data_IF_419046676913
#
_entry.id   IF_419046676913
#
_cell.length_a   1.000
_cell.length_b   1.000
_cell.length_c   1.000
_cell.angle_alpha   90.00
_cell.angle_beta   90.00
_cell.angle_gamma   90.00
#
_symmetry.space_group_name_H-M   'P 1'
#
loop_
_entity.id
_entity.type
_entity.pdbx_description
1 polymer ?
#
# COMPACT_ATOMS: atom_id res chain seq x y z
N UNK A 1 9.06 15.00 -3.57
CA UNK A 1 8.37 14.84 -2.51
C UNK A 1 7.29 13.88 -3.05
N UNK A 2 6.60 13.43 -2.39
CA UNK A 2 5.90 11.95 -2.49
C UNK A 2 4.78 12.38 -1.17
N UNK A 3 3.68 12.86 -1.66
CA UNK A 3 2.59 12.59 -0.48
C UNK A 3 2.07 11.31 0.11
N UNK A 4 1.96 11.11 1.02
CA UNK A 4 2.12 9.36 1.79
C UNK A 4 1.20 10.25 3.33
N UNK A 5 0.10 9.68 3.32
CA UNK A 5 -1.50 9.82 4.36
C UNK A 5 -1.40 8.25 5.06
N UNK A 6 -0.75 8.86 6.40
CA UNK A 6 -0.84 7.70 7.52
C UNK A 6 -2.61 7.50 7.82
N UNK A 7 -3.06 6.56 8.39
CA UNK A 7 -4.34 6.57 8.80
C UNK A 7 -4.31 6.10 9.85
N UNK A 8 -5.10 6.59 11.13
CA UNK A 8 -4.63 5.60 12.86
C UNK A 8 -6.05 6.41 13.30
N UNK A 9 -6.59 5.34 13.93
CA UNK A 9 -7.74 5.45 14.35
C UNK A 9 -8.77 6.78 13.85
N UNK A 10 -9.28 6.50 12.90
CA UNK A 10 -10.30 7.35 12.04
C UNK A 10 -9.15 8.84 11.35
N UNK A 11 -8.29 9.37 11.93
CA UNK A 11 -7.64 10.00 11.74
C UNK A 11 -6.96 10.12 10.42
N UNK A 12 -6.20 11.22 9.63
CA UNK A 12 -5.58 10.85 8.86
C UNK A 12 -4.56 12.02 8.66
N UNK A 13 -3.46 11.56 9.22
CA UNK A 13 -2.46 12.66 9.30
C UNK A 13 -1.28 12.24 7.58
N UNK A 14 -0.88 13.75 6.98
CA UNK A 14 -0.15 13.88 5.41
C UNK A 14 1.65 14.17 6.20
N UNK A 15 2.12 13.39 5.60
CA UNK A 15 3.82 13.06 5.74
C UNK A 15 4.08 13.81 3.98
N UNK A 16 5.13 14.22 3.83
CA UNK A 16 5.88 14.62 2.66
C UNK A 16 7.18 13.70 2.59
N UNK A 17 7.50 12.78 1.75
CA UNK A 17 8.74 11.99 1.90
C UNK A 17 9.46 11.96 0.18
N UNK A 18 10.95 11.42 0.09
CA UNK A 18 11.24 11.97 -0.55
C UNK A 18 10.98 10.87 -1.79
N UNK A 19 10.60 11.19 -2.77
CA UNK A 19 10.03 11.01 -3.79
C UNK A 19 10.88 9.43 -4.53
N UNK A 20 12.34 9.56 -4.32
CA UNK A 20 13.31 8.65 -4.77
C UNK A 20 13.26 7.52 -3.76
N UNK A 21 12.89 7.56 -2.70
CA UNK A 21 12.90 6.59 -1.26
C UNK A 21 11.36 6.10 -1.70
N UNK A 22 10.34 6.85 -2.00
CA UNK A 22 8.90 5.91 -2.31
C UNK A 22 8.67 5.07 -3.26
N UNK A 23 9.67 6.10 -4.43
CA UNK A 23 9.74 5.18 -6.22
C UNK A 23 10.52 3.42 -5.26
N UNK A 24 11.67 3.65 -5.24
CA UNK A 24 12.49 2.61 -4.38
C UNK A 24 11.85 1.33 -3.91
N UNK A 25 10.78 2.05 -2.17
CA UNK A 25 10.20 1.11 -1.62
C UNK A 25 9.19 0.53 -2.41
N UNK A 26 8.11 1.23 -3.83
CA UNK A 26 7.27 1.09 -4.15
C UNK A 26 7.81 -0.30 -5.23
N UNK A 27 9.28 0.00 -5.67
CA UNK A 27 8.74 -0.88 -6.49
C UNK A 27 9.36 -2.20 -6.25
N UNK A 28 10.13 -2.48 -5.39
CA UNK A 28 10.22 -3.45 -4.46
C UNK A 28 8.99 -4.30 -3.64
N UNK A 29 8.35 -3.38 -3.33
CA UNK A 29 7.33 -3.93 -2.93
C UNK A 29 6.22 -5.03 -3.94
N UNK A 30 5.83 -3.89 -5.16
CA UNK A 30 5.11 -4.46 -5.85
C UNK A 30 6.11 -5.72 -6.95
N UNK A 31 7.21 -5.29 -7.12
CA UNK A 31 8.00 -6.89 -7.86
C UNK A 31 7.78 -8.11 -6.71
N UNK A 32 7.89 -7.51 -5.14
CA UNK A 32 7.62 -8.98 -4.39
C UNK A 32 5.52 -9.55 -4.75
N UNK A 33 5.09 -9.01 -5.12
CA UNK A 33 3.25 -9.34 -5.40
C UNK A 33 3.52 -11.20 -5.85
N UNK A 34 2.98 -11.78 -5.36
CA UNK A 34 3.05 -13.22 -6.10
C UNK A 34 1.45 -13.80 -6.10
N UNK A 35 0.35 -13.17 -5.72
CA UNK A 35 -0.96 -13.70 -5.51
C UNK A 35 -1.87 -12.41 -5.79
N UNK A 36 -3.11 -12.67 -5.92
CA UNK A 36 -4.36 -11.61 -5.91
C UNK A 36 -5.11 -12.42 -4.59
N UNK A 37 -5.62 -11.62 -3.99
CA UNK A 37 -6.39 -12.16 -2.81
C UNK A 37 -8.09 -11.83 -3.56
N UNK A 38 -9.08 -12.81 -3.42
CA UNK A 38 -10.35 -13.02 -4.03
C UNK A 38 -11.33 -12.35 -2.59
N UNK A 39 -10.71 -10.80 -2.92
CA UNK A 39 -11.67 -10.09 -1.54
C UNK A 39 -12.38 -8.72 -3.05
N UNK A 40 -13.29 -8.63 -2.74
CA UNK A 40 -14.02 -6.86 -3.42
C UNK A 40 -13.65 -6.34 -2.71
N UNK A 41 -12.62 -5.29 -3.11
CA UNK A 41 -12.59 -3.69 -2.58
C UNK A 41 -13.58 -2.45 -3.25
N UNK A 42 -14.37 -2.09 -2.70
CA UNK A 42 -15.45 -0.97 -3.09
C UNK A 42 -14.76 0.33 -2.46
N UNK A 43 -15.66 1.28 -2.49
CA UNK A 43 -15.67 2.45 -1.86
C UNK A 43 -15.92 2.61 -0.10
N UNK A 44 -17.05 1.66 0.02
CA UNK A 44 -17.44 1.64 1.38
C UNK A 44 -16.71 0.53 2.15
N UNK A 45 -16.01 -0.46 2.03
CA UNK A 45 -15.07 -1.53 2.48
C UNK A 45 -13.88 -0.01 2.86
N UNK A 46 -13.24 0.50 1.73
CA UNK A 46 -12.02 0.74 1.23
C UNK A 46 -12.44 2.32 2.99
N UNK A 47 -13.77 2.74 3.17
CA UNK A 47 -13.85 4.23 3.47
C UNK A 47 -13.73 3.27 5.04
N UNK A 48 -14.14 2.03 5.22
CA UNK A 48 -14.37 0.91 6.79
C UNK A 48 -12.72 0.62 6.97
N UNK A 49 -11.95 0.05 6.18
CA UNK A 49 -11.16 0.20 6.94
C UNK A 49 -10.03 1.84 6.93
N UNK A 50 -10.30 2.36 6.48
CA UNK A 50 -9.10 3.96 6.47
C UNK A 50 -9.80 4.50 8.29
N UNK A 51 -11.35 3.99 8.26
CA UNK A 51 -11.48 4.57 9.58
C UNK A 51 -11.31 3.82 11.21
N UNK A 52 -11.40 1.96 10.52
CA UNK A 52 -10.85 1.61 11.39
C UNK A 52 -9.35 0.93 12.05
N UNK A 53 -8.62 0.82 10.66
CA UNK A 53 -7.49 0.19 10.58
C UNK A 53 -6.40 1.18 10.77
N UNK A 54 -5.15 1.04 11.04
CA UNK A 54 -4.08 1.81 10.89
C UNK A 54 -3.47 1.51 9.12
N UNK A 55 -3.55 2.44 8.18
CA UNK A 55 -3.11 2.07 7.23
C UNK A 55 -1.94 3.28 6.46
N UNK A 56 -1.30 2.75 5.49
CA UNK A 56 -0.29 3.90 4.71
C UNK A 56 -1.55 4.26 3.27
N UNK A 57 -1.84 5.07 2.71
CA UNK A 57 -1.61 5.38 1.37
C UNK A 57 -0.47 6.15 1.07
N UNK A 58 0.02 5.97 -0.36
CA UNK A 58 1.18 6.59 -1.25
C UNK A 58 0.30 6.98 -2.37
N UNK A 59 0.55 8.44 -2.79
CA UNK A 59 0.07 9.15 -4.03
C UNK A 59 1.10 9.33 -4.82
N UNK A 60 1.02 8.83 -6.19
CA UNK A 60 2.00 9.29 -7.05
C UNK A 60 1.13 10.24 -8.45
N UNK A 61 1.40 11.83 -8.09
CA UNK A 61 1.12 12.62 -8.93
C UNK A 61 1.18 12.38 -10.63
N UNK A 62 2.49 11.73 -10.96
CA UNK A 62 2.82 11.74 -11.94
C UNK A 62 2.81 10.02 -12.31
N UNK A 63 2.01 9.24 -12.19
CA UNK A 63 1.60 8.10 -11.85
C UNK A 63 3.11 7.08 -11.52
N UNK A 64 2.87 5.87 -11.26
CA UNK A 64 3.84 4.77 -11.55
C UNK A 64 4.03 3.98 -12.26
N UNK A 65 4.62 3.88 -13.12
CA UNK A 65 4.70 2.89 -14.03
C UNK A 65 5.38 1.00 -13.54
N UNK A 66 4.55 0.76 -13.29
CA UNK A 66 5.13 -0.53 -13.29
C UNK A 66 4.82 -2.02 -14.51
N UNK A 67 5.61 -2.58 -14.10
CA UNK A 67 5.91 -4.20 -15.20
C UNK A 67 6.44 -5.45 -14.15
N UNK A 68 5.65 -6.11 -13.70
CA UNK A 68 6.21 -7.30 -13.06
C UNK A 68 6.14 -8.51 -13.71
N UNK A 69 6.27 -9.37 -13.02
CA UNK A 69 6.33 -10.96 -13.54
C UNK A 69 4.71 -11.15 -13.33
N UNK A 70 3.86 -10.43 -12.25
CA UNK A 70 2.46 -10.65 -11.43
C UNK A 70 2.12 -9.87 -12.34
N UNK A 71 2.27 -8.28 -12.10
CA UNK A 71 1.22 -7.30 -12.77
C UNK A 71 1.23 -7.44 -13.91
N UNK A 72 0.53 -7.05 -15.10
CA UNK A 72 0.98 -6.23 -16.13
C UNK A 72 1.46 -5.39 -16.71
N UNK A 73 1.58 -4.69 -17.55
CA UNK A 73 2.01 -2.53 -17.49
C UNK A 73 0.63 -2.36 -16.74
N UNK A 74 0.82 -1.62 -15.97
CA UNK A 74 0.03 -0.91 -15.02
C UNK A 74 0.28 0.97 -14.51
N UNK A 75 -0.79 1.70 -14.43
CA UNK A 75 -0.10 2.90 -14.77
C UNK A 75 -1.19 2.94 -13.11
N UNK A 76 -0.02 3.15 -11.80
CA UNK A 76 -0.95 3.22 -10.54
C UNK A 76 -0.60 4.81 -10.17
N UNK A 77 -2.14 5.27 -9.49
CA UNK A 77 -1.87 6.58 -9.07
C UNK A 77 -1.80 6.49 -7.55
N UNK A 78 -2.21 5.17 -6.78
CA UNK A 78 -2.37 5.25 -5.35
C UNK A 78 -2.03 4.00 -4.61
N UNK A 79 -1.36 3.78 -4.09
CA UNK A 79 -1.23 2.38 -3.13
C UNK A 79 -1.34 2.82 -1.71
N UNK A 80 -2.64 1.66 -1.36
CA UNK A 80 -3.00 1.77 -0.06
C UNK A 80 -2.68 0.50 0.71
N UNK A 81 -1.83 0.30 2.08
CA UNK A 81 -1.29 -0.63 2.57
C UNK A 81 -1.87 -0.81 4.07
N UNK A 82 -2.67 -1.70 4.33
CA UNK A 82 -3.44 -1.87 6.15
C UNK A 82 -1.73 -2.13 6.19
N UNK A 83 -1.59 -1.75 7.82
CA UNK A 83 -0.91 -1.50 9.16
C UNK A 83 -1.29 -2.70 10.02
N UNK A 84 -2.48 -2.38 10.39
CA UNK A 84 -2.83 -3.36 11.24
C UNK A 84 -4.25 -4.13 10.90
N UNK A 85 -5.11 -4.76 11.42
CA UNK A 85 -6.05 -5.86 11.11
C UNK A 85 -5.94 -7.23 10.18
N UNK A 86 -6.72 -7.85 10.13
CA UNK A 86 -6.66 -9.11 9.32
C UNK A 86 -5.77 -9.48 7.54
N UNK A 87 -5.78 -7.69 7.16
CA UNK A 87 -5.05 -7.67 5.41
C UNK A 87 -3.45 -7.20 5.97
N UNK A 88 -2.89 -6.66 7.16
CA UNK A 88 -1.54 -6.47 7.76
C UNK A 88 -0.32 -7.92 7.53
N UNK A 89 0.28 -7.94 7.42
CA UNK A 89 1.41 -8.77 7.50
C UNK A 89 1.77 -8.83 9.36
N UNK A 90 2.57 -9.98 9.61
CA UNK A 90 2.57 -9.87 11.28
C UNK A 90 4.07 -10.59 10.93
N UNK A 91 4.93 -10.64 11.89
CA UNK A 91 6.04 -12.00 12.14
C UNK A 91 5.55 -12.72 11.49
N UNK A 92 4.19 -13.45 12.60
CA UNK A 92 3.92 -14.91 12.55
C UNK A 92 3.51 -15.41 11.20
N UNK A 93 2.51 -14.03 10.52
CA UNK A 93 1.74 -14.21 9.35
C UNK A 93 2.75 -12.84 8.28
N UNK A 94 3.67 -13.60 7.64
CA UNK A 94 4.70 -12.19 6.49
C UNK A 94 3.83 -11.68 5.67
N UNK A 95 2.65 -12.16 5.14
CA UNK A 95 1.91 -12.04 4.23
C UNK A 95 1.11 -10.73 4.34
N UNK A 96 1.26 -9.67 3.70
CA UNK A 96 0.39 -8.45 3.47
C UNK A 96 0.04 -7.92 2.46
N UNK A 97 -1.33 -7.66 2.68
CA UNK A 97 -2.58 -7.15 1.23
C UNK A 97 -1.30 -5.77 1.09
N UNK A 98 -1.75 -5.60 -0.52
CA UNK A 98 -1.49 -3.98 -0.94
C UNK A 98 -2.61 -4.24 -2.10
N UNK A 99 -3.30 -2.64 -1.97
CA UNK A 99 -4.62 -2.30 -2.69
C UNK A 99 -4.00 -1.17 -3.36
N UNK A 100 -4.47 -1.28 -5.01
CA UNK A 100 -3.67 -0.53 -5.94
C UNK A 100 -4.96 0.18 -6.24
N UNK A 101 -4.44 1.64 -7.17
CA UNK A 101 -5.64 2.44 -7.96
C UNK A 101 -4.94 2.84 -9.18
N UNK A 102 -5.73 2.76 -10.04
CA UNK A 102 -5.96 3.08 -11.31
C UNK A 102 -6.49 4.49 -11.94
N UNK A 103 -6.32 5.35 -12.21
CA UNK A 103 -7.51 6.54 -12.57
C UNK A 103 -8.28 6.85 -11.72
N UNK A 104 -7.88 6.97 -10.38
CA UNK A 104 -8.50 7.79 -9.11
C UNK A 104 -9.59 6.20 -8.16
N UNK A 105 -9.35 5.23 -9.14
CA UNK A 105 -10.44 4.19 -8.24
C UNK A 105 -9.51 2.93 -8.15
N UNK A 106 -9.63 2.31 -7.24
CA UNK A 106 -9.07 0.95 -6.32
C UNK A 106 -9.41 0.11 -6.95
N UNK A 107 -8.85 -0.86 -7.59
CA UNK A 107 -8.43 -2.13 -8.47
C UNK A 107 -9.36 -3.18 -7.28
N UNK A 108 -10.65 -3.69 -8.09
CA UNK A 108 -11.81 -4.60 -7.20
C UNK A 108 -11.11 -5.89 -6.87
N UNK A 109 -9.47 -6.16 -6.78
CA UNK A 109 -9.12 -7.16 -6.62
C UNK A 109 -7.09 -6.93 -5.56
N UNK A 110 -7.30 -6.65 -4.58
CA UNK A 110 -5.70 -6.57 -3.72
C UNK A 110 -4.96 -7.43 -4.07
N UNK A 111 -3.70 -7.82 -3.74
CA UNK A 111 -2.81 -8.36 -4.34
C UNK A 111 -1.78 -8.37 -2.66
N UNK A 112 -1.53 -10.18 -2.75
CA UNK A 112 -0.96 -10.16 -1.58
C UNK A 112 0.37 -10.60 -1.65
N UNK A 113 1.55 -9.78 -0.47
CA UNK A 113 2.71 -9.60 -0.76
C UNK A 113 3.76 -10.96 0.49
N UNK A 114 4.55 -11.89 -0.22
CA UNK A 114 4.52 -13.12 1.01
C UNK A 114 5.23 -12.19 1.96
N UNK A 115 6.57 -11.43 1.60
CA UNK A 115 7.46 -11.06 2.67
C UNK A 115 6.88 -9.42 2.75
N UNK A 116 5.47 -9.47 2.61
CA UNK A 116 5.15 -7.84 2.93
C UNK A 116 5.46 -7.25 4.49
N UNK A 117 5.37 -7.60 5.43
CA UNK A 117 5.31 -7.15 6.38
C UNK A 117 7.35 -6.99 7.03
N UNK A 118 8.04 -7.59 6.59
CA UNK A 118 9.35 -6.98 6.61
C UNK A 118 10.03 -5.77 5.79
N UNK A 119 9.49 -5.83 4.48
CA UNK A 119 9.61 -4.91 3.23
C UNK A 119 8.65 -3.43 3.88
N UNK A 120 7.57 -3.66 4.63
CA UNK A 120 6.70 -2.43 5.06
C UNK A 120 6.99 -1.64 6.49
N UNK A 121 7.74 -2.91 7.45
CA UNK A 121 7.85 -2.14 8.56
C UNK A 121 9.05 -1.41 8.37
N UNK A 122 10.32 -2.06 7.48
CA UNK A 122 11.79 -1.32 7.15
C UNK A 122 11.16 0.02 6.63
N UNK A 123 9.85 0.82 5.68
CA UNK A 123 10.08 1.80 5.14
C UNK A 123 9.05 2.59 7.02
N UNK A 124 8.16 2.12 6.96
CA UNK A 124 6.76 2.75 8.40
C UNK A 124 7.70 3.26 9.17
N UNK A 125 8.79 2.08 9.41
CA UNK A 125 9.50 2.51 11.10
C UNK A 125 10.36 3.59 10.75
N UNK A 126 10.92 4.36 9.76
CA UNK A 126 11.51 5.55 9.40
C UNK A 126 10.19 6.57 9.41
N UNK A 127 9.36 6.26 8.81
CA UNK A 127 8.00 7.47 9.21
C UNK A 127 7.42 7.44 10.36
N UNK A 128 7.62 6.87 11.44
CA UNK A 128 7.18 6.86 12.83
C UNK A 128 7.86 7.22 13.59
N UNK A 129 9.56 7.09 13.63
CA UNK A 129 10.59 7.42 14.82
C UNK A 129 11.14 9.29 13.94
N UNK A 130 10.09 9.63 13.28
CA UNK A 130 10.76 11.00 13.13
C UNK A 130 9.56 12.00 13.68
#
# INVERSE_FOLDING_TARGET
MTKVVLYENGKASEVLIDSTEVYSFSTEMLSGIENVLRLAVDSNYMNEIKSKEKAIEIYFPAHLKVQTNYLGPMEIDRIFIPLSGDLSGTKESPVSTVIISENGNYISTPYRLPNGFSIIEKFTSKLLNE
#
